data_IF_068049206151
#
_entry.id   IF_068049206151
#
_cell.length_a   1.000
_cell.length_b   1.000
_cell.length_c   1.000
_cell.angle_alpha   90.00
_cell.angle_beta   90.00
_cell.angle_gamma   90.00
#
_symmetry.space_group_name_H-M   'P 1'
#
loop_
_entity.id
_entity.type
_entity.pdbx_description
1 polymer ?
#
# COMPACT_ATOMS: atom_id res chain seq x y z
N UNK A 1 20.42 12.73 1.05
CA UNK A 1 19.14 12.94 2.64
C UNK A 1 18.02 12.73 2.38
N UNK A 2 17.23 11.67 3.14
CA UNK A 2 15.92 10.83 2.48
C UNK A 2 15.29 11.06 4.09
N UNK A 3 14.12 12.36 3.92
CA UNK A 3 13.73 13.01 5.36
C UNK A 3 12.34 12.69 5.36
N UNK A 4 11.56 12.14 4.16
CA UNK A 4 10.57 12.14 4.20
C UNK A 4 9.51 11.32 4.31
N UNK A 5 9.71 10.25 5.27
CA UNK A 5 8.88 8.99 5.46
C UNK A 5 8.76 8.51 7.24
N UNK A 6 8.86 9.65 8.07
CA UNK A 6 9.37 9.29 9.34
C UNK A 6 7.80 9.11 10.36
N UNK A 7 7.05 9.62 9.59
CA UNK A 7 5.24 10.11 10.49
C UNK A 7 3.94 9.22 9.54
N UNK A 8 4.09 8.77 8.41
CA UNK A 8 3.19 8.19 7.72
C UNK A 8 3.36 6.89 7.76
N UNK A 9 2.88 5.80 8.53
CA UNK A 9 2.95 4.28 8.64
C UNK A 9 3.35 3.82 7.46
N UNK A 10 4.04 2.53 7.27
CA UNK A 10 4.15 2.05 5.62
C UNK A 10 2.98 1.85 5.25
N UNK A 11 3.01 2.31 3.84
CA UNK A 11 1.44 2.28 2.95
C UNK A 11 0.84 0.52 3.05
N UNK A 12 2.20 -0.32 3.33
CA UNK A 12 1.80 -1.64 3.61
C UNK A 12 0.99 -2.16 5.12
N UNK A 13 1.50 -2.02 6.02
CA UNK A 13 1.06 -1.73 7.01
C UNK A 13 -0.07 -1.19 7.46
N UNK A 14 -0.46 0.14 6.43
CA UNK A 14 -1.80 0.80 7.00
C UNK A 14 -2.66 0.12 6.05
N UNK A 15 -2.41 -0.69 5.00
CA UNK A 15 -3.57 -1.90 4.21
C UNK A 15 -3.62 -2.83 4.80
N UNK A 16 -3.06 -3.35 5.76
CA UNK A 16 -3.03 -4.58 6.75
C UNK A 16 -4.04 -4.22 7.94
N UNK A 17 -3.90 -2.75 7.95
CA UNK A 17 -4.68 -2.36 9.12
C UNK A 17 -6.24 -1.93 8.54
N UNK A 18 -6.31 -1.94 7.31
CA UNK A 18 -7.41 -1.58 6.78
C UNK A 18 -8.44 -2.76 6.50
N UNK A 19 -7.30 -3.99 6.07
CA UNK A 19 -7.92 -4.79 5.92
C UNK A 19 -8.40 -5.45 7.40
N UNK A 20 -8.04 -5.68 8.22
CA UNK A 20 -8.21 -6.14 9.28
C UNK A 20 -9.65 -5.73 10.09
N UNK A 21 -9.74 -4.27 9.73
CA UNK A 21 -10.78 -3.68 10.22
C UNK A 21 -12.39 -4.17 9.43
N UNK A 22 -11.81 -4.35 7.82
CA UNK A 22 -12.79 -4.94 7.11
C UNK A 22 -13.57 -6.03 7.14
N UNK A 23 -12.49 -6.95 7.89
CA UNK A 23 -12.62 -8.28 8.27
C UNK A 23 -13.40 -8.10 9.63
N UNK A 24 -13.23 -7.28 10.31
CA UNK A 24 -13.68 -7.07 11.75
C UNK A 24 -15.62 -6.63 11.50
N UNK A 25 -15.68 -5.92 10.37
CA UNK A 25 -16.73 -5.15 10.20
C UNK A 25 -18.04 -6.39 9.69
N UNK A 26 -17.24 -7.12 8.69
CA UNK A 26 -18.38 -8.49 8.23
C UNK A 26 -18.73 -9.67 9.28
N UNK A 27 -17.70 -9.28 9.93
CA UNK A 27 -17.74 -10.39 11.35
C UNK A 27 -19.13 -9.65 12.02
N UNK A 28 -19.18 -8.37 12.57
CA UNK A 28 -20.14 -7.40 12.86
C UNK A 28 -21.30 -7.74 11.78
N UNK A 29 -21.49 -7.38 10.69
CA UNK A 29 -22.31 -7.56 9.61
C UNK A 29 -23.14 -8.72 9.50
N UNK A 30 -22.45 -10.19 9.82
CA UNK A 30 -23.27 -11.35 9.95
C UNK A 30 -23.66 -11.47 11.13
N UNK A 31 -23.45 -10.24 12.43
CA UNK A 31 -23.81 -10.88 13.69
C UNK A 31 -25.15 -9.75 14.23
N UNK A 32 -25.32 -9.24 12.79
CA UNK A 32 -26.22 -7.86 13.38
C UNK A 32 -27.46 -8.27 12.87
N UNK A 33 -28.44 -7.92 13.91
CA UNK A 33 -30.01 -8.69 13.76
C UNK A 33 -30.79 -7.31 12.53
N UNK A 34 -30.60 -6.25 12.80
CA UNK A 34 -30.96 -5.42 11.65
C UNK A 34 -30.12 -4.82 10.37
N UNK A 35 -30.94 -5.92 9.32
CA UNK A 35 -30.63 -5.54 8.22
C UNK A 35 -30.25 -4.54 7.34
N UNK A 36 -30.28 -3.23 7.80
CA UNK A 36 -29.89 -2.21 7.52
C UNK A 36 -28.52 -2.24 7.56
N UNK A 37 -28.31 -2.19 9.10
CA UNK A 37 -27.16 -1.75 9.54
C UNK A 37 -26.09 -3.41 9.32
N UNK A 38 -26.46 -4.08 8.96
CA UNK A 38 -25.92 -5.29 8.45
C UNK A 38 -25.74 -4.91 6.69
N UNK A 39 -26.43 -4.15 6.08
CA UNK A 39 -25.97 -3.86 4.71
C UNK A 39 -25.10 -2.56 4.97
N UNK A 40 -24.39 -1.61 6.09
CA UNK A 40 -24.65 -0.54 6.13
C UNK A 40 -22.68 -1.10 6.39
N UNK A 41 -22.58 -2.18 7.51
CA UNK A 41 -21.49 -2.45 7.86
C UNK A 41 -20.73 -3.10 7.04
N UNK A 42 -21.28 -4.06 6.20
CA UNK A 42 -20.92 -4.93 5.03
C UNK A 42 -20.55 -3.07 3.64
N UNK A 43 -20.87 -2.68 3.30
CA UNK A 43 -21.15 -1.41 2.26
C UNK A 43 -19.39 -0.87 3.10
N UNK A 44 -19.34 -0.38 4.41
CA UNK A 44 -17.98 0.08 4.79
C UNK A 44 -16.66 -0.75 4.68
N UNK A 45 -17.41 -2.40 5.28
CA UNK A 45 -16.11 -3.06 4.85
C UNK A 45 -15.50 -2.79 3.49
N UNK A 46 -16.60 -2.83 2.55
CA UNK A 46 -15.62 -3.30 0.73
C UNK A 46 -15.19 -1.89 0.59
N UNK A 47 -15.53 -1.06 1.19
CA UNK A 47 -15.32 0.70 0.77
C UNK A 47 -13.28 0.70 1.70
N UNK A 48 -13.61 0.35 2.80
CA UNK A 48 -12.26 -0.06 3.36
C UNK A 48 -11.03 -1.09 2.83
N UNK A 49 -11.55 -2.04 2.39
CA UNK A 49 -10.26 -3.09 1.65
C UNK A 49 -10.76 -2.52 -0.08
N UNK A 50 -10.82 -1.91 -0.83
CA UNK A 50 -10.89 -1.15 -2.09
C UNK A 50 -9.59 0.43 -1.55
N UNK A 51 -9.86 0.40 -0.20
CA UNK A 51 -9.20 1.65 -0.08
C UNK A 51 -7.54 1.10 0.31
N UNK A 52 -7.93 -0.48 0.97
CA UNK A 52 -6.25 -1.11 1.31
C UNK A 52 -5.49 -1.86 -0.34
N UNK A 53 -6.49 -1.94 -1.06
CA UNK A 53 -5.96 -2.04 -2.40
C UNK A 53 -5.24 -1.18 -3.11
N UNK A 54 -5.75 -0.09 -3.44
CA UNK A 54 -5.32 1.64 -3.25
C UNK A 54 -3.91 1.99 -2.86
N UNK A 55 -3.83 1.36 -1.77
CA UNK A 55 -2.30 1.39 -0.93
C UNK A 55 -1.34 0.74 -1.50
N UNK A 56 -1.88 -0.78 -1.43
CA UNK A 56 -0.63 -1.70 -1.71
C UNK A 56 -0.52 -1.14 -3.26
N UNK A 57 -1.66 -0.85 -4.12
CA UNK A 57 -1.04 -0.51 -5.79
C UNK A 57 -0.21 0.62 -5.13
N UNK A 58 0.08 1.78 -4.92
CA UNK A 58 0.16 2.97 -4.83
C UNK A 58 1.97 2.31 -3.87
N UNK A 59 1.66 1.34 -2.94
CA UNK A 59 3.27 0.82 -2.47
C UNK A 59 4.07 -0.42 -3.26
N UNK A 60 4.06 -1.25 -4.02
CA UNK A 60 4.07 -1.35 -5.30
C UNK A 60 4.53 -0.72 -6.44
N UNK A 61 4.17 0.85 -6.72
CA UNK A 61 5.12 1.68 -7.66
C UNK A 61 6.08 2.44 -7.00
N UNK A 62 6.07 1.99 -5.71
CA UNK A 62 7.14 3.44 -4.72
C UNK A 62 8.14 2.17 -4.74
N UNK A 63 7.95 1.26 -4.81
CA UNK A 63 9.28 -0.19 -4.79
C UNK A 63 9.97 -0.61 -5.96
N UNK A 64 8.92 -0.68 -7.11
CA UNK A 64 9.55 -0.62 -8.33
C UNK A 64 10.05 1.11 -8.75
N UNK A 65 9.94 1.73 -8.25
CA UNK A 65 10.90 3.33 -9.10
C UNK A 65 11.76 3.47 -7.98
N UNK A 66 11.57 2.95 -7.10
CA UNK A 66 12.78 2.70 -5.87
C UNK A 66 14.38 1.64 -7.10
N UNK A 67 13.66 0.74 -7.35
CA UNK A 67 14.30 0.03 -7.99
C UNK A 67 14.93 0.58 -9.64
N UNK A 68 14.18 1.43 -10.27
CA UNK A 68 14.78 1.89 -11.37
C UNK A 68 15.64 3.32 -11.46
N UNK A 69 15.77 3.73 -10.12
CA UNK A 69 16.15 4.89 -9.34
C UNK A 69 17.67 4.48 -9.25
N UNK A 70 17.59 2.98 -8.30
CA UNK A 70 18.94 2.15 -8.06
C UNK A 70 19.94 1.75 -8.93
N UNK A 71 19.23 1.98 -10.19
CA UNK A 71 20.37 0.96 -11.66
C UNK A 71 21.48 2.34 -11.61
N UNK A 72 22.63 1.26 -11.39
CA UNK A 72 23.92 2.19 -11.18
C UNK A 72 24.00 2.83 -12.29
N UNK A 73 24.47 4.23 -12.56
CA UNK A 73 25.08 4.72 -13.54
C UNK A 73 26.49 4.27 -14.02
N UNK A 74 26.63 2.75 -13.99
CA UNK A 74 27.79 2.01 -14.25
C UNK A 74 27.77 1.89 -15.90
N UNK A 75 28.25 2.76 -16.59
CA UNK A 75 28.67 3.16 -17.81
C UNK A 75 28.86 4.63 -18.36
N UNK A 76 29.86 5.35 -17.47
CA UNK A 76 30.76 6.03 -17.96
C UNK A 76 32.19 6.54 -17.47
N UNK A 77 33.42 5.71 -17.77
CA UNK A 77 34.81 5.66 -17.72
C UNK A 77 35.33 4.37 -18.06
N UNK A 78 35.89 4.71 -19.64
CA UNK A 78 36.97 4.11 -20.06
C UNK A 78 37.43 4.91 -21.61
N UNK A 79 38.03 6.25 -21.15
CA UNK A 79 39.23 6.18 -21.15
C UNK A 79 39.97 5.46 -22.26
N UNK A 80 39.72 6.25 -23.34
CA UNK A 80 41.18 6.37 -24.02
C UNK A 80 42.50 6.42 -23.21
N UNK A 81 43.00 5.29 -24.08
CA UNK A 81 44.48 5.49 -23.59
C UNK A 81 45.12 3.61 -23.67
N UNK A 82 45.48 3.92 -25.59
CA UNK A 82 46.71 2.75 -25.48
C UNK A 82 46.93 2.51 -27.25
N UNK A 83 47.75 3.26 -28.07
CA UNK A 83 49.09 3.18 -28.17
C UNK A 83 49.06 2.46 -29.48
#
# INVERSE_FOLDING_TARGET
MAVCFMGMADPFNRAENWRDRADELRDLATRADDPVAAASLADIADALEQHARKLEEMALKLRCTRRVRVAPAARRHLTEAAD
#
